data_IF_141600465050
#
_entry.id   IF_141600465050
#
_cell.length_a   1.000
_cell.length_b   1.000
_cell.length_c   1.000
_cell.angle_alpha   90.00
_cell.angle_beta   90.00
_cell.angle_gamma   90.00
#
_symmetry.space_group_name_H-M   'P 1'
#
loop_
_entity.id
_entity.type
_entity.pdbx_description
1 polymer ?
#
# COMPACT_ATOMS: atom_id res chain seq x y z
N UNK A 1 11.44 12.03 -3.43
CA UNK A 1 10.22 11.08 -3.84
C UNK A 1 9.02 10.96 -3.38
N UNK A 2 7.97 10.37 -3.47
CA UNK A 2 6.47 10.35 -2.44
C UNK A 2 6.63 8.58 -2.83
N UNK A 3 5.77 8.24 -1.49
CA UNK A 3 6.04 6.53 -1.27
C UNK A 3 3.96 6.41 -1.10
N UNK A 4 4.09 5.13 -0.82
CA UNK A 4 2.21 4.29 -0.90
C UNK A 4 2.97 3.66 0.26
N UNK A 5 2.55 3.96 0.98
CA UNK A 5 2.44 2.21 2.51
C UNK A 5 1.43 1.71 2.08
N UNK A 6 1.80 0.27 1.33
CA UNK A 6 0.44 -0.26 0.70
C UNK A 6 0.00 -1.44 2.01
N UNK A 7 -1.19 -1.94 2.54
CA UNK A 7 -1.53 -3.19 2.60
C UNK A 7 -2.26 -3.64 1.80
N UNK A 8 -2.47 -5.09 1.61
CA UNK A 8 -2.96 -5.56 0.76
C UNK A 8 -4.51 -6.82 0.82
N UNK A 9 -4.63 -7.20 2.24
CA UNK A 9 -5.64 -7.24 2.75
C UNK A 9 -6.59 -6.47 2.63
N UNK A 10 -7.81 -6.45 2.25
CA UNK A 10 -8.59 -5.47 2.63
C UNK A 10 -8.44 -3.72 2.08
N UNK A 11 -7.40 -3.67 1.22
CA UNK A 11 -7.19 -2.45 0.62
C UNK A 11 -7.31 -3.11 -1.37
N UNK A 12 -5.91 -4.14 -1.19
CA UNK A 12 -6.09 -4.78 -3.00
C UNK A 12 -7.09 -5.79 -2.78
N UNK A 13 -7.24 -6.56 -2.19
CA UNK A 13 -8.47 -7.52 -2.16
C UNK A 13 -9.30 -7.00 -0.88
N UNK A 14 -10.49 -7.74 -1.00
CA UNK A 14 -11.88 -7.18 -0.40
C UNK A 14 -12.69 -7.84 -0.21
N UNK A 15 -13.76 -8.35 0.36
CA UNK A 15 -15.30 -9.16 0.56
C UNK A 15 -16.33 -9.08 -0.45
N UNK A 16 -16.21 -8.00 -1.27
CA UNK A 16 -17.03 -7.93 -2.29
C UNK A 16 -16.24 -8.31 -4.13
N UNK A 17 -14.90 -8.91 -3.99
CA UNK A 17 -14.06 -9.09 -4.27
C UNK A 17 -13.86 -10.26 -4.43
N UNK A 18 -14.51 -11.20 -3.81
CA UNK A 18 -13.73 -13.02 -2.83
C UNK A 18 -13.57 -13.69 -4.10
N UNK A 19 -12.20 -13.50 -5.01
CA UNK A 19 -12.12 -14.23 -6.12
C UNK A 19 -10.71 -15.19 -5.77
N UNK A 20 -10.36 -16.59 -6.45
CA UNK A 20 -9.21 -17.08 -5.64
C UNK A 20 -8.27 -16.33 -6.90
N UNK A 21 -6.89 -16.17 -6.33
CA UNK A 21 -5.77 -15.80 -7.68
C UNK A 21 -5.50 -16.99 -8.85
N UNK A 22 -5.33 -16.66 -9.40
CA UNK A 22 -4.58 -17.82 -10.50
C UNK A 22 -3.29 -17.16 -10.95
N UNK A 23 -2.67 -16.17 -10.81
CA UNK A 23 -1.74 -15.47 -11.11
C UNK A 23 -0.80 -15.82 -9.45
N UNK A 24 -1.24 -15.69 -8.15
CA UNK A 24 -0.66 -16.20 -7.21
C UNK A 24 -1.28 -16.66 -6.41
N UNK A 25 -0.88 -17.10 -4.94
CA UNK A 25 -0.91 -17.84 -3.49
C UNK A 25 -2.20 -16.05 -3.15
N UNK A 26 -2.99 -16.91 -2.64
CA UNK A 26 -4.05 -16.06 -2.00
C UNK A 26 -5.65 -15.68 -2.88
N UNK A 27 -6.16 -14.44 -2.41
CA UNK A 27 -7.14 -13.84 -3.14
C UNK A 27 -6.15 -13.11 -4.56
N UNK A 28 -7.34 -13.15 -5.44
CA UNK A 28 -6.71 -11.83 -6.90
C UNK A 28 -7.47 -10.53 -6.10
N UNK A 29 -6.28 -9.40 -6.90
CA UNK A 29 -6.36 -8.50 -6.40
C UNK A 29 -7.88 -7.67 -7.49
N UNK A 30 -8.53 -7.08 -6.39
CA UNK A 30 -10.12 -6.61 -7.35
C UNK A 30 -9.37 -5.49 -8.56
N UNK A 31 -9.79 -5.67 -9.39
CA UNK A 31 -9.60 -4.81 -11.24
C UNK A 31 -9.84 -3.33 -10.32
N UNK A 32 -10.95 -3.17 -9.97
CA UNK A 32 -11.36 -1.42 -9.14
C UNK A 32 -10.04 -1.34 -8.54
N UNK A 33 -9.55 -1.94 -7.47
CA UNK A 33 -8.37 -1.23 -6.50
C UNK A 33 -7.09 -1.41 -7.86
N UNK A 34 -6.86 -2.52 -8.35
CA UNK A 34 -5.92 -1.87 -9.56
C UNK A 34 -5.52 -0.93 -10.33
N UNK A 35 -6.76 -0.74 -11.10
CA UNK A 35 -6.93 0.40 -11.39
C UNK A 35 -6.82 1.49 -10.48
N UNK A 36 -7.31 2.16 -9.46
CA UNK A 36 -7.26 2.95 -8.42
C UNK A 36 -5.89 3.57 -8.12
N UNK A 37 -4.89 1.99 -7.60
CA UNK A 37 -3.56 2.09 -7.34
C UNK A 37 -2.85 2.96 -8.25
N UNK A 38 -3.32 2.17 -9.53
CA UNK A 38 -2.41 2.63 -10.96
C UNK A 38 -2.52 3.83 -11.50
N UNK A 39 -3.49 4.95 -11.02
CA UNK A 39 -3.78 6.43 -11.01
C UNK A 39 -3.57 6.89 -10.51
N UNK A 40 -3.39 6.36 -8.65
CA UNK A 40 -2.65 7.35 -7.64
C UNK A 40 -0.94 7.14 -8.50
N UNK A 41 -0.24 6.44 -8.66
CA UNK A 41 1.07 5.92 -9.02
C UNK A 41 1.79 7.03 -10.38
N UNK A 42 0.48 7.00 -11.32
CA UNK A 42 0.48 7.42 -12.86
C UNK A 42 0.07 9.59 -12.31
N UNK A 43 -0.73 9.41 -11.30
CA UNK A 43 -0.78 11.15 -10.94
C UNK A 43 0.59 11.94 -9.90
N UNK A 44 1.38 11.11 -9.51
CA UNK A 44 1.38 11.30 -8.10
C UNK A 44 3.30 11.21 -8.48
N UNK A 45 4.09 9.85 -9.37
CA UNK A 45 5.06 9.04 -9.41
C UNK A 45 5.43 8.38 -8.25
N UNK A 46 3.99 8.53 -7.67
CA UNK A 46 4.54 7.48 -6.24
C UNK A 46 5.24 6.33 -6.14
N UNK A 47 5.93 5.63 -5.11
CA UNK A 47 7.00 4.40 -5.66
C UNK A 47 6.02 3.49 -4.44
N UNK A 48 5.84 2.35 -4.45
CA UNK A 48 5.19 1.27 -3.70
C UNK A 48 5.89 0.85 -1.92
N UNK A 49 5.64 1.17 -1.15
CA UNK A 49 6.57 0.30 0.10
C UNK A 49 5.10 -0.95 0.59
N UNK A 50 5.22 -2.00 0.55
CA UNK A 50 4.53 -3.05 1.17
C UNK A 50 4.83 -3.12 2.00
N UNK A 51 3.14 -2.33 2.97
CA UNK A 51 2.79 -2.66 4.60
C UNK A 51 2.36 -3.49 5.36
N UNK A 52 2.23 -4.83 5.10
CA UNK A 52 1.23 -5.79 4.71
C UNK A 52 1.96 -6.77 5.30
N UNK A 53 0.89 -7.92 5.49
CA UNK A 53 1.46 -9.20 6.28
C UNK A 53 2.31 -10.27 5.43
N UNK A 54 2.11 -9.62 4.15
CA UNK A 54 2.59 -10.15 2.86
C UNK A 54 3.83 -10.24 2.60
N UNK A 55 4.40 -8.80 3.09
CA UNK A 55 5.56 -8.51 3.43
C UNK A 55 6.28 -9.53 3.90
N UNK A 56 5.95 -10.46 4.61
CA UNK A 56 6.57 -11.47 5.54
C UNK A 56 6.81 -12.83 4.20
N UNK A 57 6.32 -12.86 2.80
CA UNK A 57 7.26 -13.58 2.25
C UNK A 57 8.09 -12.91 1.02
N UNK A 58 8.64 -11.94 1.59
CA UNK A 58 10.08 -11.16 0.86
C UNK A 58 9.67 -10.16 -0.14
N UNK A 59 10.71 -9.35 0.10
CA UNK A 59 10.80 -8.94 -1.60
C UNK A 59 10.38 -9.23 -3.16
N UNK A 60 10.97 -10.68 -3.12
CA UNK A 60 11.43 -11.17 -4.55
C UNK A 60 9.87 -11.57 -4.76
N UNK A 61 9.11 -12.33 -3.44
CA UNK A 61 8.07 -12.43 -3.85
C UNK A 61 7.03 -11.84 -3.81
N UNK A 62 6.60 -10.70 -3.47
CA UNK A 62 6.32 -9.39 -3.67
C UNK A 62 6.56 -8.70 -4.45
N UNK A 63 7.85 -8.42 -5.48
CA UNK A 63 7.81 -8.01 -6.79
C UNK A 63 7.39 -8.91 -7.38
N UNK A 64 7.06 -10.10 -7.74
CA UNK A 64 6.49 -11.44 -8.70
C UNK A 64 4.83 -11.23 -8.45
N UNK A 65 4.25 -11.29 -7.70
CA UNK A 65 2.85 -10.65 -7.32
C UNK A 65 2.59 -9.38 -7.56
N UNK A 66 3.16 -8.35 -7.73
CA UNK A 66 3.14 -7.16 -8.13
C UNK A 66 3.60 -7.42 -10.10
N UNK A 67 4.21 -7.62 -10.14
CA UNK A 67 4.45 -7.95 -11.78
C UNK A 67 3.74 -8.53 -12.44
N UNK A 68 2.67 -9.72 -11.79
CA UNK A 68 0.89 -10.34 -12.50
C UNK A 68 -0.06 -8.99 -12.75
N UNK A 69 0.48 -7.86 -12.04
CA UNK A 69 -0.25 -6.49 -12.23
C UNK A 69 0.59 -5.80 -12.89
N UNK A 70 1.30 -6.16 -13.70
CA UNK A 70 2.55 -4.77 -13.69
C UNK A 70 2.78 -3.87 -13.20
N UNK A 71 2.90 -3.81 -12.03
CA UNK A 71 2.95 -2.70 -11.31
C UNK A 71 4.90 -2.44 -10.50
N UNK A 72 5.26 -3.63 -10.96
CA UNK A 72 6.62 -4.47 -10.45
C UNK A 72 7.65 -2.92 -10.59
N UNK A 73 7.84 -2.53 -11.33
CA UNK A 73 8.36 -0.96 -11.29
C UNK A 73 8.61 -0.17 -10.50
N UNK A 74 7.21 0.07 -9.84
CA UNK A 74 6.80 1.16 -9.07
C UNK A 74 7.25 0.58 -7.65
N UNK A 75 7.68 -1.12 -7.49
CA UNK A 75 8.20 -1.53 -5.97
C UNK A 75 9.39 -0.75 -5.37
N UNK A 76 8.95 -0.23 -3.94
CA UNK A 76 10.40 0.09 -3.35
C UNK A 76 10.66 -0.57 -2.53
N UNK A 77 9.89 -1.24 -1.49
CA UNK A 77 10.68 -2.18 -0.12
C UNK A 77 9.47 -2.55 0.26
N UNK A 78 9.97 -2.98 1.73
CA UNK A 78 8.83 -3.60 2.51
C UNK A 78 9.12 -3.20 3.79
N UNK A 79 8.50 -2.44 4.89
CA UNK A 79 8.52 -2.45 5.84
C UNK A 79 9.08 -3.05 6.87
N UNK A 80 9.88 -3.12 7.83
CA UNK A 80 10.59 -4.34 8.77
C UNK A 80 9.25 -4.98 8.97
N UNK A 81 9.36 -6.12 10.00
CA UNK A 81 8.38 -7.09 10.34
C UNK A 81 8.85 -7.04 11.93
N UNK A 82 8.19 -6.08 12.63
CA UNK A 82 8.56 -6.35 14.11
C UNK A 82 7.51 -6.57 14.86
N UNK A 83 7.79 -7.70 15.98
CA UNK A 83 6.63 -8.53 16.98
C UNK A 83 6.23 -7.72 17.87
N UNK A 84 4.75 -7.70 17.94
CA UNK A 84 4.34 -6.66 19.34
C UNK A 84 4.13 -5.14 19.21
N UNK A 85 4.22 -4.99 17.53
CA UNK A 85 4.21 -3.35 17.59
C UNK A 85 2.68 -3.28 16.42
N UNK A 86 2.22 -1.78 16.72
CA UNK A 86 1.29 -1.28 15.74
C UNK A 86 2.04 -0.98 14.43
N UNK A 87 1.35 -0.86 13.37
CA UNK A 87 2.09 -1.06 11.65
C UNK A 87 1.95 0.36 11.62
N UNK A 88 2.15 1.47 12.39
CA UNK A 88 2.30 3.09 12.18
C UNK A 88 4.36 3.02 12.78
N UNK A 89 4.41 1.61 13.59
CA UNK A 89 5.95 1.91 14.61
C UNK A 89 6.42 1.10 12.85
N UNK A 90 6.59 -0.04 12.09
CA UNK A 90 7.12 -0.32 11.30
C UNK A 90 7.37 0.46 10.24
N UNK A 91 6.32 1.84 9.77
CA UNK A 91 6.14 2.56 8.75
C UNK A 91 7.29 3.61 9.39
N UNK A 92 7.33 3.95 10.52
CA UNK A 92 8.13 5.05 10.70
C UNK A 92 9.79 4.58 11.00
N UNK A 93 9.68 2.73 11.25
CA UNK A 93 11.04 2.52 11.25
C UNK A 93 11.65 2.68 9.98
N UNK A 94 10.68 2.15 8.81
CA UNK A 94 11.09 2.41 7.51
C UNK A 94 11.71 3.53 7.11
N UNK A 95 10.95 4.77 7.35
CA UNK A 95 11.21 5.67 7.36
C UNK A 95 12.41 6.59 7.69
N UNK A 96 12.89 6.15 8.99
CA UNK A 96 13.71 6.50 9.60
C UNK A 96 15.21 5.84 9.12
N UNK A 97 15.34 4.75 8.14
CA UNK A 97 16.08 4.15 7.87
C UNK A 97 16.13 4.66 6.21
N UNK A 98 15.08 4.97 5.60
CA UNK A 98 15.54 5.48 4.44
C UNK A 98 16.48 6.94 4.22
N UNK A 99 17.22 6.36 3.27
CA UNK A 99 18.25 7.47 3.04
C UNK A 99 17.76 8.28 1.95
N UNK A 100 16.75 8.26 1.08
CA UNK A 100 16.43 9.26 0.09
C UNK A 100 15.76 9.96 0.86
N UNK A 101 15.63 11.36 0.35
CA UNK A 101 14.39 12.01 0.62
C UNK A 101 12.65 11.90 0.16
N UNK A 102 12.03 12.02 1.43
CA UNK A 102 10.27 11.82 1.64
C UNK A 102 9.77 12.56 1.49
N UNK A 103 9.07 13.26 0.00
CA UNK A 103 8.73 14.33 0.30
C UNK A 103 7.46 14.24 0.64
N UNK A 104 6.53 13.32 0.17
CA UNK A 104 5.28 13.19 1.12
C UNK A 104 5.12 11.42 1.40
N UNK A 105 4.38 11.16 1.72
CA UNK A 105 3.60 9.84 1.59
C UNK A 105 1.89 9.19 2.42
N UNK A 106 1.89 8.68 1.63
CA UNK A 106 0.04 7.97 2.28
C UNK A 106 0.26 6.92 2.78
N UNK A 107 -0.76 6.07 3.84
CA UNK A 107 -0.73 4.95 3.84
C UNK A 107 -2.18 4.47 3.59
N UNK A 108 -2.49 3.05 2.68
CA UNK A 108 -3.37 2.36 2.48
C UNK A 108 -3.66 1.31 3.24
N UNK A 109 -4.33 1.34 4.16
CA UNK A 109 -4.85 0.52 5.29
C UNK A 109 -6.54 0.05 5.55
N UNK A 110 -6.03 -0.85 5.77
CA UNK A 110 -8.09 -1.43 6.46
C UNK A 110 -8.05 -1.25 8.26
N UNK A 111 -7.07 -1.24 8.43
CA UNK A 111 -6.61 -1.05 10.16
C UNK A 111 -6.24 0.33 10.25
N UNK A 112 -6.19 0.74 11.75
CA UNK A 112 -6.11 1.72 12.00
C UNK A 112 -5.28 1.79 13.38
N UNK A 113 -4.11 1.33 13.09
CA UNK A 113 -3.27 1.42 14.03
C UNK A 113 -1.99 2.12 13.72
N UNK A 114 -2.08 3.26 12.99
CA UNK A 114 -1.21 3.72 12.73
C UNK A 114 -0.33 4.72 13.84
N UNK A 115 -0.71 4.84 14.51
CA UNK A 115 -0.31 5.81 16.32
C UNK A 115 -0.16 7.49 15.31
N UNK A 116 0.81 7.84 15.46
CA UNK A 116 1.02 9.80 15.01
C UNK A 116 1.12 9.60 13.78
N UNK A 117 1.03 8.94 13.13
CA UNK A 117 1.17 8.67 11.33
C UNK A 117 -0.45 8.54 10.79
N UNK A 118 -1.50 8.48 12.07
CA UNK A 118 -3.14 8.33 11.28
C UNK A 118 -3.41 9.16 10.51
N UNK A 119 -3.24 10.75 10.29
CA UNK A 119 -3.31 11.60 9.80
C UNK A 119 -3.07 11.19 8.33
N UNK A 120 -1.67 10.57 8.24
CA UNK A 120 -1.87 10.42 6.43
C UNK A 120 -2.17 8.45 6.24
N UNK A 121 -2.97 8.30 6.40
CA UNK A 121 -3.88 6.82 6.56
C UNK A 121 -5.19 7.32 5.53
N UNK A 122 -5.34 6.64 4.40
CA UNK A 122 -6.44 6.03 4.03
C UNK A 122 -7.19 5.14 4.18
N UNK A 123 -8.04 5.25 5.04
CA UNK A 123 -9.00 4.08 5.71
C UNK A 123 -9.69 3.63 5.22
N UNK A 124 -9.20 2.33 4.08
CA UNK A 124 -10.31 1.61 3.37
C UNK A 124 -10.99 0.80 4.63
N UNK A 125 -11.58 -0.16 3.75
CA UNK A 125 -12.56 -1.17 4.26
C UNK A 125 -12.29 -2.82 3.50
N UNK A 126 -12.49 -3.51 4.51
CA UNK A 126 -12.11 -4.69 4.28
C UNK A 126 -13.58 -6.03 3.08
N UNK A 127 -14.16 -4.63 3.24
CA UNK A 127 -15.80 -4.70 2.22
C UNK A 127 -15.58 -4.32 0.69
N UNK A 128 -15.11 -3.31 0.69
CA UNK A 128 -14.45 -2.49 -0.87
C UNK A 128 -13.36 -2.49 -1.22
N UNK A 129 -12.55 -1.96 -0.37
CA UNK A 129 -11.00 -1.79 -0.44
C UNK A 129 -11.00 -0.90 -0.66
N UNK A 130 -9.91 -0.61 -1.51
CA UNK A 130 -9.17 0.49 -2.47
C UNK A 130 -10.48 1.37 -3.77
N UNK A 131 -11.12 1.87 -3.36
CA UNK A 131 -12.49 2.42 -4.35
C UNK A 131 -12.22 3.77 -4.66
N UNK A 132 -13.06 4.68 -5.60
CA UNK A 132 -12.60 5.65 -6.40
C UNK A 132 -12.27 6.96 -5.73
N UNK A 133 -13.52 7.10 -4.12
CA UNK A 133 -12.95 8.22 -3.11
C UNK A 133 -11.47 7.74 -2.44
N UNK A 134 -11.32 6.47 -2.13
CA UNK A 134 -10.07 6.63 -1.22
C UNK A 134 -8.99 6.82 -2.52
N UNK A 135 -8.73 6.53 -3.63
CA UNK A 135 -8.04 7.26 -4.73
C UNK A 135 -7.98 8.76 -4.39
N UNK A 136 -9.05 9.64 -4.48
CA UNK A 136 -8.85 10.79 -4.32
C UNK A 136 -8.51 11.20 -3.18
N UNK A 137 -8.69 10.64 -1.89
CA UNK A 137 -8.11 10.71 -0.78
C UNK A 137 -6.57 10.77 -0.90
N UNK A 138 -5.92 9.74 -1.59
CA UNK A 138 -4.69 9.32 -1.29
C UNK A 138 -3.94 10.55 -2.18
N UNK A 139 -4.44 10.90 -3.53
CA UNK A 139 -3.73 11.82 -3.88
C UNK A 139 -3.68 13.20 -3.76
N UNK A 140 -4.80 13.35 -2.66
CA UNK A 140 -4.41 14.97 -2.10
C UNK A 140 -3.49 15.07 -1.02
N UNK A 141 -2.92 13.55 -0.53
CA UNK A 141 -2.37 13.46 0.35
C UNK A 141 -1.26 13.60 0.03
N UNK A 142 -0.81 12.77 -1.17
CA UNK A 142 0.77 12.68 -2.10
C UNK A 142 0.88 14.28 -2.63
N UNK A 143 -0.17 14.94 -3.40
CA UNK A 143 0.51 16.38 -3.53
C UNK A 143 0.39 17.83 -2.93
N UNK A 144 -0.04 17.13 -1.66
CA UNK A 144 0.12 18.43 -1.23
C UNK A 144 1.54 19.02 -0.78
N UNK A 145 1.72 20.38 -1.49
CA UNK A 145 3.08 20.92 -1.34
C UNK A 145 3.32 21.10 0.34
N UNK A 146 4.41 21.14 0.95
CA UNK A 146 5.10 21.97 1.88
C UNK A 146 5.02 23.30 2.02
#
# INVERSE_FOLDING_TARGET
MKLIFLDIDGVMNHRKHFVRSRLHEGQEFCPIAVRNLREIIKRTGAKIVVSSTWRKMGATRMKAILRSYDMHQYFYGLTPVIDEVIRGLEIQQFLDGCNDEIESFVILDDDDDMGDLINLLVHTSNIDGLNDDKREEAVKILVKEK
#
